data_IF_788368944736
#
_entry.id   IF_788368944736
#
_cell.length_a   1.000
_cell.length_b   1.000
_cell.length_c   1.000
_cell.angle_alpha   90.00
_cell.angle_beta   90.00
_cell.angle_gamma   90.00
#
_symmetry.space_group_name_H-M   'P 1'
#
loop_
_entity.id
_entity.type
_entity.pdbx_description
1 polymer ?
#
# COMPACT_ATOMS: atom_id res chain seq x y z
N UNK A 1 -1.37 10.76 11.58
CA UNK A 1 -1.60 9.18 11.69
C UNK A 1 -0.85 8.81 10.31
N UNK A 2 0.02 7.95 10.68
CA UNK A 2 0.57 7.35 9.87
C UNK A 2 0.66 5.91 9.85
N UNK A 3 0.48 5.17 8.86
CA UNK A 3 -0.12 3.36 9.29
C UNK A 3 1.01 2.62 7.97
N UNK A 4 1.23 1.35 9.28
CA UNK A 4 2.79 0.95 8.87
C UNK A 4 2.15 -0.57 8.86
N UNK A 5 2.37 -1.00 7.58
CA UNK A 5 1.90 -2.18 7.25
C UNK A 5 3.00 -3.04 6.83
N UNK A 6 3.27 -4.11 7.46
CA UNK A 6 4.55 -5.46 7.16
C UNK A 6 4.46 -5.84 5.52
N UNK A 7 5.05 -5.35 4.07
CA UNK A 7 5.31 -5.96 3.53
C UNK A 7 7.14 -7.41 3.05
N UNK A 8 6.39 -8.08 2.60
CA UNK A 8 7.16 -8.99 1.95
C UNK A 8 7.68 -8.40 0.25
N UNK A 9 9.15 -8.71 0.03
CA UNK A 9 9.63 -8.09 -1.02
C UNK A 9 10.20 -9.49 -0.75
N UNK A 10 9.47 -10.03 -2.44
CA UNK A 10 10.28 -11.18 -3.36
C UNK A 10 10.97 -10.59 -4.32
N UNK A 11 12.01 -11.19 -5.09
CA UNK A 11 12.79 -11.43 -6.37
C UNK A 11 11.93 -11.61 -7.34
N UNK A 12 11.43 -11.56 -8.33
CA UNK A 12 10.83 -12.09 -9.67
C UNK A 12 11.73 -13.02 -10.26
N UNK A 13 11.13 -13.62 -11.57
CA UNK A 13 12.55 -14.21 -12.40
C UNK A 13 12.72 -13.37 -13.45
N UNK A 14 12.29 -12.46 -13.39
CA UNK A 14 12.69 -10.88 -14.81
C UNK A 14 13.82 -9.89 -13.21
N UNK A 15 14.15 -10.60 -12.60
CA UNK A 15 14.98 -9.80 -11.69
C UNK A 15 14.27 -8.51 -11.11
N UNK A 16 12.80 -8.24 -10.93
CA UNK A 16 12.14 -6.90 -10.28
C UNK A 16 11.87 -7.52 -9.00
N UNK A 17 11.82 -6.81 -8.18
CA UNK A 17 10.87 -6.76 -6.86
C UNK A 17 9.40 -6.89 -6.43
N UNK A 18 9.16 -7.97 -6.19
CA UNK A 18 7.87 -7.54 -5.83
C UNK A 18 7.80 -8.00 -4.60
N UNK A 19 6.66 -6.76 -4.25
CA UNK A 19 6.19 -6.86 -2.81
C UNK A 19 4.69 -7.10 -2.56
N UNK A 20 4.61 -7.63 -1.50
CA UNK A 20 2.94 -8.22 -1.39
C UNK A 20 2.90 -7.72 0.48
N UNK A 21 1.36 -7.72 0.87
CA UNK A 21 1.46 -7.62 1.99
C UNK A 21 0.27 -8.65 2.86
N UNK A 22 0.88 -9.09 3.54
CA UNK A 22 -0.55 -10.66 4.41
C UNK A 22 -1.34 -9.98 4.77
N UNK A 23 -1.83 -8.69 5.27
CA UNK A 23 -2.93 -7.87 5.86
C UNK A 23 -4.15 -7.63 4.59
N UNK A 24 -3.04 -6.75 3.82
CA UNK A 24 -3.62 -6.31 2.48
C UNK A 24 -3.11 -7.55 1.08
N UNK A 25 -4.14 -8.64 0.90
CA UNK A 25 -3.70 -8.84 -0.09
C UNK A 25 -4.18 -8.25 -1.66
N UNK A 26 -4.75 -7.42 -1.35
CA UNK A 26 -5.30 -6.25 -2.66
C UNK A 26 -4.01 -5.53 -3.08
N UNK A 27 -3.09 -5.53 -2.16
CA UNK A 27 -1.89 -3.93 -2.36
C UNK A 27 -0.87 -4.90 -3.06
N UNK A 28 -1.27 -5.88 -4.09
CA UNK A 28 0.21 -6.42 -4.64
C UNK A 28 0.84 -5.34 -5.75
N UNK A 29 2.08 -5.20 -5.54
CA UNK A 29 2.64 -4.52 -6.90
C UNK A 29 4.58 -4.70 -7.01
N UNK A 30 5.19 -4.15 -7.58
CA UNK A 30 6.53 -4.44 -7.49
C UNK A 30 7.33 -3.38 -8.32
N UNK A 31 8.28 -3.40 -8.59
CA UNK A 31 9.35 -2.12 -8.85
C UNK A 31 11.10 -3.05 -9.44
N UNK A 32 11.74 -2.05 -9.94
CA UNK A 32 12.77 -3.15 -10.37
C UNK A 32 13.84 -2.72 -9.88
N UNK A 33 13.80 -1.56 -8.84
CA UNK A 33 14.66 -1.48 -7.68
C UNK A 33 13.83 -1.46 -6.43
N UNK A 34 14.69 -1.68 -4.95
CA UNK A 34 13.68 -1.60 -3.84
C UNK A 34 13.05 -0.76 -3.55
N UNK A 35 13.79 0.41 -3.61
CA UNK A 35 13.48 1.58 -4.04
C UNK A 35 12.29 2.52 -3.82
N UNK A 36 12.17 1.89 -5.95
CA UNK A 36 11.05 1.79 -6.18
C UNK A 36 9.47 1.33 -5.71
N UNK A 37 10.06 -0.04 -5.65
CA UNK A 37 9.38 -1.06 -5.21
C UNK A 37 8.50 -0.76 -4.05
N UNK A 38 9.46 -0.09 -2.57
CA UNK A 38 8.41 0.38 -1.54
C UNK A 38 7.80 1.61 -2.09
N UNK A 39 8.21 2.48 -2.75
CA UNK A 39 7.37 4.19 -3.30
C UNK A 39 6.08 3.51 -3.41
N UNK A 40 5.86 2.57 -4.85
CA UNK A 40 4.84 2.06 -5.47
C UNK A 40 3.61 0.84 -4.08
N UNK A 41 4.73 0.55 -3.36
CA UNK A 41 3.85 -0.23 -2.08
C UNK A 41 3.01 0.81 -1.39
N UNK A 42 3.90 2.07 -1.26
CA UNK A 42 3.08 3.12 -0.36
C UNK A 42 1.52 3.61 -1.11
N UNK A 43 1.51 3.92 -2.49
CA UNK A 43 0.26 4.27 -3.56
C UNK A 43 -0.61 2.89 -3.33
N UNK A 44 0.29 1.40 -3.73
CA UNK A 44 -0.52 0.39 -3.74
C UNK A 44 -1.63 0.27 -2.57
N UNK A 45 -1.00 0.33 -1.21
CA UNK A 45 -1.74 0.15 -0.08
C UNK A 45 -2.54 1.19 0.47
N UNK A 46 -2.27 2.70 -0.07
CA UNK A 46 -2.97 3.70 0.23
C UNK A 46 -4.58 3.47 -0.64
N UNK A 47 -4.08 2.97 -2.02
CA UNK A 47 -5.20 2.95 -2.44
C UNK A 47 -6.48 1.52 -2.04
N UNK A 48 -5.70 0.41 -1.72
CA UNK A 48 -6.45 -0.73 -1.02
C UNK A 48 -7.02 -0.30 0.04
N UNK A 49 -6.43 0.38 0.79
CA UNK A 49 -7.15 1.16 2.28
C UNK A 49 -8.44 2.12 1.69
N UNK A 50 -8.34 2.78 0.81
CA UNK A 50 -9.33 3.64 0.67
C UNK A 50 -10.79 2.90 -0.37
N UNK A 51 -9.75 1.81 -0.73
CA UNK A 51 -11.13 0.60 -1.17
C UNK A 51 -12.30 0.46 -0.05
N UNK A 52 -11.38 -0.35 1.02
CA UNK A 52 -12.00 -0.94 2.21
C UNK A 52 -13.08 0.48 2.79
N UNK A 53 -12.54 1.56 3.00
CA UNK A 53 -13.41 3.06 2.85
C UNK A 53 -14.58 3.30 2.27
N UNK A 54 -14.04 3.31 0.84
CA UNK A 54 -15.55 3.16 -0.26
C UNK A 54 -16.42 1.77 0.30
N UNK A 55 -16.27 0.74 0.29
CA UNK A 55 -16.73 -0.02 0.50
C UNK A 55 -17.45 -0.16 2.10
N UNK A 56 -17.33 0.81 2.93
CA UNK A 56 -17.75 0.97 4.21
C UNK A 56 -17.05 -0.78 4.98
N UNK A 57 -16.06 -1.24 4.47
CA UNK A 57 -15.62 -2.22 5.53
C UNK A 57 -14.83 -1.99 6.47
N UNK A 58 -14.43 -2.66 7.11
CA UNK A 58 -13.33 -2.34 8.76
C UNK A 58 -12.16 -2.77 7.98
N UNK A 59 -11.29 -1.38 8.54
CA UNK A 59 -10.08 -1.27 7.80
C UNK A 59 -9.26 -2.43 8.68
N UNK A 60 -8.48 -3.82 8.43
CA UNK A 60 -7.60 -4.61 8.84
C UNK A 60 -6.96 -3.59 9.48
N UNK A 61 -6.61 -4.30 11.12
CA UNK A 61 -5.93 -3.76 12.05
C UNK A 61 -4.28 -4.36 11.87
N UNK A 62 -3.42 -3.07 11.77
CA UNK A 62 -2.36 -3.75 11.47
C UNK A 62 -1.38 -4.75 12.34
N UNK A 63 -0.72 -5.79 11.75
CA UNK A 63 -0.67 -6.51 12.52
C UNK A 63 0.91 -5.94 12.88
N UNK A 64 1.88 -6.31 14.15
CA UNK A 64 2.91 -6.04 14.50
C UNK A 64 3.57 -6.51 13.96
N UNK A 65 4.91 -6.53 13.38
CA UNK A 65 5.88 -6.51 12.18
C UNK A 65 6.30 -7.80 12.82
N UNK A 66 6.85 -8.97 12.53
CA UNK A 66 7.74 -9.86 12.43
C UNK A 66 9.51 -9.57 12.71
N UNK A 67 10.30 -9.82 13.51
CA UNK A 67 11.05 -9.26 13.31
C UNK A 67 12.12 -10.37 12.07
N UNK A 68 12.08 -9.15 10.80
CA UNK A 68 12.62 -8.94 9.08
C UNK A 68 11.71 -9.11 8.42
N UNK A 69 10.79 -8.36 8.47
CA UNK A 69 9.67 -7.65 7.89
C UNK A 69 9.83 -6.19 7.47
N UNK A 70 9.76 -5.87 6.27
CA UNK A 70 10.06 -4.47 5.36
C UNK A 70 8.40 -3.66 6.43
N UNK A 71 8.65 -2.62 6.60
CA UNK A 71 6.95 -1.77 7.32
C UNK A 71 7.08 -1.03 5.96
N UNK A 72 6.11 -0.67 5.33
CA UNK A 72 5.74 0.48 4.81
C UNK A 72 4.79 1.27 5.22
N UNK A 73 5.20 2.42 5.48
CA UNK A 73 4.65 3.71 6.15
C UNK A 73 4.02 4.46 4.98
N UNK A 74 2.15 4.35 4.95
CA UNK A 74 1.35 5.59 4.25
C UNK A 74 1.28 6.58 5.05
N UNK A 75 1.54 7.44 4.46
CA UNK A 75 1.35 8.82 4.86
C UNK A 75 -0.41 9.49 4.97
N UNK A 76 -0.83 9.44 5.88
CA UNK A 76 -2.09 10.24 5.81
C UNK A 76 -2.62 11.48 4.01
N UNK A 77 -1.67 11.68 3.94
CA UNK A 77 -1.73 13.22 3.00
C UNK A 77 -2.16 12.59 1.87
N UNK A 78 -1.56 11.28 1.79
CA UNK A 78 -1.56 10.66 -0.08
C UNK A 78 -2.91 10.02 0.00
N UNK A 79 -3.40 9.60 1.07
CA UNK A 79 -5.08 8.69 0.90
C UNK A 79 -6.12 9.70 0.83
N UNK A 80 -5.63 10.96 1.08
CA UNK A 80 -6.42 12.33 1.10
C UNK A 80 -6.71 12.73 -0.49
N UNK A 81 -5.62 12.65 -1.16
CA UNK A 81 -5.84 12.76 -2.44
C UNK A 81 -5.99 11.83 -3.28
N UNK A 82 -6.52 11.22 -3.03
CA UNK A 82 -7.24 9.60 -3.94
C UNK A 82 -8.73 9.98 -4.23
N UNK A 83 -9.24 9.64 -2.93
CA UNK A 83 -10.68 10.34 -2.26
C UNK A 83 -11.27 11.81 -3.00
N UNK A 84 -10.38 12.74 -2.70
CA UNK A 84 -10.68 14.12 -3.06
C UNK A 84 -11.02 14.19 -4.75
N UNK A 85 -10.12 13.72 -5.23
CA UNK A 85 -9.81 13.93 -6.75
C UNK A 85 -10.89 13.48 -7.95
N UNK A 86 -11.74 12.76 -7.36
CA UNK A 86 -12.88 12.23 -8.47
C UNK A 86 -14.77 13.22 -8.30
N UNK A 87 -14.33 14.32 -7.41
CA UNK A 87 -15.30 15.15 -7.23
C UNK A 87 -15.48 16.83 -7.63
N UNK A 88 -14.20 16.80 -9.06
CA UNK A 88 -14.12 18.33 -8.83
C UNK A 88 -13.55 18.34 -11.06
N UNK A 89 -14.43 17.73 -11.95
CA UNK A 89 -14.64 18.01 -12.85
C UNK A 89 -15.91 17.99 -13.59
N UNK A 90 -16.37 19.18 -12.94
CA UNK A 90 -17.55 19.47 -13.53
C UNK A 90 -18.21 20.71 -13.69
N UNK A 91 -17.47 22.19 -14.21
CA UNK A 91 -18.19 23.02 -14.52
C UNK A 91 -17.33 23.69 -15.36
#
# INVERSE_FOLDING_TARGET
MIYAYPCELTPDEEGNLTVTFPDVPEAITGGKDRTEALMMAEDALATALAGYVHAQWEIPTTSQPGAGQELVAVSRSTLIFLVRSRTCHRS
#
